data_IF_964776296984
#
_entry.id   IF_964776296984
#
_cell.length_a   1.000
_cell.length_b   1.000
_cell.length_c   1.000
_cell.angle_alpha   90.00
_cell.angle_beta   90.00
_cell.angle_gamma   90.00
#
_symmetry.space_group_name_H-M   'P 1'
#
loop_
_entity.id
_entity.type
_entity.pdbx_description
1 polymer ?
#
# COMPACT_ATOMS: atom_id res chain seq x y z
N UNK A 1 9.28 24.92 15.35
CA UNK A 1 10.34 23.59 14.96
C UNK A 1 9.30 23.00 13.41
N UNK A 2 9.94 23.11 12.09
CA UNK A 2 9.03 22.04 11.49
C UNK A 2 10.01 21.02 11.46
N UNK A 3 9.17 19.93 11.47
CA UNK A 3 9.84 18.77 11.57
C UNK A 3 10.74 18.59 9.89
N UNK A 4 11.95 18.16 10.14
CA UNK A 4 12.90 18.08 8.84
C UNK A 4 11.82 16.53 7.96
N UNK A 5 10.84 17.12 7.06
CA UNK A 5 10.32 16.38 6.33
C UNK A 5 11.21 15.20 5.73
N UNK A 6 11.97 14.28 6.15
CA UNK A 6 12.14 13.12 5.37
C UNK A 6 11.66 12.81 4.37
N UNK A 7 12.18 13.25 2.82
CA UNK A 7 11.40 12.42 1.94
C UNK A 7 12.38 11.10 1.68
N UNK A 8 12.08 10.19 1.07
CA UNK A 8 12.51 9.50 0.15
C UNK A 8 13.18 9.30 -1.20
N UNK A 9 13.81 9.03 -1.20
CA UNK A 9 14.93 9.27 -2.36
C UNK A 9 14.42 9.01 -3.92
N UNK A 10 13.28 7.80 -3.48
CA UNK A 10 12.54 7.91 -4.78
C UNK A 10 11.02 6.99 -3.86
N UNK A 11 9.98 7.09 -5.37
CA UNK A 11 8.97 6.81 -4.73
C UNK A 11 8.63 5.37 -4.28
N UNK A 12 7.72 5.21 -3.79
CA UNK A 12 7.08 3.83 -3.16
C UNK A 12 7.01 2.24 -4.30
N UNK A 13 6.59 2.56 -5.38
CA UNK A 13 6.78 2.09 -6.64
C UNK A 13 8.26 1.56 -7.05
N UNK A 14 9.10 2.52 -7.04
CA UNK A 14 10.39 2.25 -7.30
C UNK A 14 10.82 1.67 -6.32
N UNK A 15 10.48 1.68 -4.80
CA UNK A 15 11.61 1.40 -3.84
C UNK A 15 10.51 -0.19 -3.58
N UNK A 16 9.82 -0.39 -4.42
CA UNK A 16 9.04 -1.68 -4.33
C UNK A 16 9.71 -2.89 -5.18
N UNK A 17 9.48 -2.30 -6.16
CA UNK A 17 10.00 -3.19 -7.63
C UNK A 17 11.89 -3.77 -7.83
N UNK A 18 12.16 -2.52 -7.29
CA UNK A 18 13.87 -2.82 -6.45
C UNK A 18 13.68 -4.24 -5.61
N UNK A 19 13.21 -4.03 -4.36
CA UNK A 19 13.23 -4.57 -3.26
C UNK A 19 12.81 -6.07 -3.42
N UNK A 20 11.47 -6.25 -4.58
CA UNK A 20 11.07 -7.52 -4.37
C UNK A 20 11.51 -7.73 -5.93
N UNK A 21 12.17 -7.26 -6.60
CA UNK A 21 12.81 -7.87 -7.93
C UNK A 21 11.41 -8.16 -9.02
N UNK A 22 10.91 -6.96 -9.27
CA UNK A 22 9.10 -6.96 -9.90
C UNK A 22 9.36 -5.90 -10.87
N UNK A 23 8.64 -6.38 -12.19
CA UNK A 23 8.36 -5.47 -13.06
C UNK A 23 6.91 -4.71 -12.63
N UNK A 24 7.54 -3.08 -13.08
CA UNK A 24 6.26 -2.14 -13.02
C UNK A 24 4.90 -2.49 -13.11
N UNK A 25 4.67 -3.19 -14.12
CA UNK A 25 3.34 -3.73 -14.98
C UNK A 25 2.76 -5.20 -13.39
N UNK A 26 3.62 -5.70 -12.44
CA UNK A 26 3.56 -6.59 -11.51
C UNK A 26 3.17 -5.77 -10.63
N UNK A 27 3.62 -4.40 -10.40
CA UNK A 27 3.40 -4.03 -9.05
C UNK A 27 1.96 -4.02 -8.17
N UNK A 28 1.20 -3.45 -9.35
CA UNK A 28 -0.29 -3.10 -8.19
C UNK A 28 -0.54 -4.63 -7.76
N UNK A 29 -0.62 -6.00 -8.45
CA UNK A 29 -1.33 -7.15 -7.90
C UNK A 29 -0.14 -7.64 -7.04
N UNK A 30 1.11 -7.07 -6.71
CA UNK A 30 2.49 -7.69 -5.73
C UNK A 30 1.89 -7.12 -4.65
N UNK A 31 1.68 -5.66 -4.76
CA UNK A 31 1.37 -4.94 -3.57
C UNK A 31 -0.27 -5.36 -2.87
N UNK A 32 -1.36 -5.32 -3.56
CA UNK A 32 -2.44 -5.92 -3.33
C UNK A 32 -2.41 -7.23 -2.81
N UNK A 33 -2.06 -8.30 -2.92
CA UNK A 33 -2.01 -9.83 -2.65
C UNK A 33 -0.94 -9.67 -1.16
N UNK A 34 -0.27 -8.93 -1.36
CA UNK A 34 0.91 -8.57 -0.24
C UNK A 34 0.31 -7.63 1.29
N UNK A 35 -0.84 -7.15 0.73
CA UNK A 35 -1.61 -6.04 1.74
C UNK A 35 -2.83 -6.30 2.09
N UNK A 36 -3.32 -7.19 1.56
CA UNK A 36 -4.86 -8.27 2.12
C UNK A 36 -4.32 -8.65 3.73
N UNK A 37 -5.35 -8.95 3.72
CA UNK A 37 -5.93 -9.28 5.33
C UNK A 37 -6.08 -10.80 4.79
N UNK A 38 -4.75 -11.86 5.66
CA UNK A 38 -4.35 -13.34 5.30
C UNK A 38 -5.53 -14.14 5.19
N UNK A 39 -6.47 -13.68 6.19
CA UNK A 39 -7.84 -14.95 6.34
C UNK A 39 -8.84 -14.36 5.00
N UNK A 40 -8.77 -13.49 4.43
CA UNK A 40 -9.79 -12.63 3.48
C UNK A 40 -8.67 -13.42 1.89
N UNK A 41 -7.70 -13.52 1.76
CA UNK A 41 -6.94 -14.61 0.80
C UNK A 41 -7.81 -15.50 -0.43
N UNK A 42 -8.05 -15.93 0.37
CA UNK A 42 -8.97 -17.66 -0.55
C UNK A 42 -9.95 -16.60 -1.11
N UNK A 43 -10.84 -15.94 -0.58
CA UNK A 43 -12.11 -15.40 -0.72
C UNK A 43 -12.01 -14.19 -1.94
N UNK A 44 -10.56 -13.38 -1.86
CA UNK A 44 -10.17 -12.66 -2.72
C UNK A 44 -9.83 -13.22 -3.75
N UNK A 45 -9.45 -14.32 -3.99
CA UNK A 45 -8.83 -15.05 -4.82
C UNK A 45 -9.94 -15.16 -6.12
N UNK A 46 -11.48 -15.93 -5.14
CA UNK A 46 -12.55 -16.04 -6.04
C UNK A 46 -13.05 -14.97 -6.57
N UNK A 47 -13.32 -13.97 -5.67
CA UNK A 47 -13.68 -12.76 -6.24
C UNK A 47 -13.10 -11.77 -7.28
N UNK A 48 -11.53 -11.64 -7.39
CA UNK A 48 -10.64 -11.20 -8.46
C UNK A 48 -10.60 -12.06 -9.86
N UNK A 49 -11.42 -13.11 -9.69
CA UNK A 49 -11.40 -13.42 -10.90
C UNK A 49 -12.91 -13.52 -11.77
N UNK A 50 -14.13 -13.73 -10.54
CA UNK A 50 -15.20 -13.62 -11.06
C UNK A 50 -15.75 -11.91 -11.24
N UNK A 51 -15.01 -11.49 -10.18
CA UNK A 51 -15.77 -9.76 -10.15
C UNK A 51 -14.16 -8.78 -10.20
N UNK A 52 -13.67 -8.53 -11.10
CA UNK A 52 -12.21 -7.77 -10.86
C UNK A 52 -12.44 -6.47 -10.42
N UNK A 53 -13.86 -5.89 -10.93
CA UNK A 53 -14.17 -4.18 -10.37
C UNK A 53 -14.70 -4.62 -9.45
N UNK A 54 -14.91 -5.15 -8.04
CA UNK A 54 -15.21 -5.45 -6.59
C UNK A 54 -13.68 -5.03 -6.17
N UNK A 55 -12.66 -4.72 -6.84
CA UNK A 55 -11.31 -4.54 -5.91
C UNK A 55 -10.79 -3.13 -6.40
N UNK A 56 -11.59 -2.21 -7.32
CA UNK A 56 -11.56 -0.74 -8.13
C UNK A 56 -10.98 -0.45 -7.27
N UNK A 57 -11.26 0.16 -6.05
CA UNK A 57 -11.25 1.13 -5.48
C UNK A 57 -9.54 0.86 -4.05
N UNK A 58 -9.66 -0.12 -4.10
CA UNK A 58 -8.30 -0.81 -3.74
C UNK A 58 -6.88 -0.95 -4.62
N UNK A 59 -6.86 -1.12 -5.83
CA UNK A 59 -6.20 -0.45 -6.88
C UNK A 59 -5.95 0.87 -7.17
N UNK A 60 -6.82 1.49 -7.58
CA UNK A 60 -6.70 3.32 -7.29
C UNK A 60 -5.92 3.89 -6.17
N UNK A 61 -6.46 3.23 -4.89
CA UNK A 61 -5.58 3.78 -3.67
C UNK A 61 -3.88 3.06 -4.07
N UNK A 62 -3.84 2.19 -4.56
CA UNK A 62 -2.41 0.96 -5.02
C UNK A 62 -1.18 2.29 -5.91
N UNK A 63 -2.20 2.85 -6.95
CA UNK A 63 -1.52 3.74 -7.73
C UNK A 63 -1.45 5.37 -7.56
N UNK A 64 -2.58 5.60 -6.34
CA UNK A 64 -2.51 7.44 -5.69
C UNK A 64 -1.04 7.18 -4.83
N UNK A 65 -0.27 5.78 -4.29
CA UNK A 65 0.70 5.42 -3.46
C UNK A 65 1.66 5.93 -4.49
N UNK A 66 1.92 5.44 -5.73
CA UNK A 66 2.86 5.07 -6.58
C UNK A 66 4.20 6.06 -6.43
N UNK A 67 4.06 6.96 -7.07
CA UNK A 67 5.06 8.44 -6.86
C UNK A 67 5.15 8.94 -5.52
N UNK A 68 4.45 8.94 -4.81
CA UNK A 68 4.53 9.29 -3.07
C UNK A 68 6.08 9.15 -2.46
N UNK A 69 6.55 9.91 -2.08
CA UNK A 69 7.82 10.02 -1.85
C UNK A 69 7.93 10.45 -0.33
N UNK A 70 6.89 11.14 0.50
CA UNK A 70 7.15 11.98 1.46
C UNK A 70 5.67 10.96 2.61
N UNK A 71 6.61 10.31 3.31
CA UNK A 71 5.81 9.86 4.53
C UNK A 71 4.49 9.84 5.38
N UNK A 72 4.62 11.37 5.41
CA UNK A 72 3.44 11.80 6.20
C UNK A 72 2.53 11.86 4.85
N UNK A 73 2.77 12.91 4.03
CA UNK A 73 1.34 12.40 2.86
C UNK A 73 1.04 10.93 2.90
N UNK A 74 1.74 10.33 2.49
CA UNK A 74 1.40 8.82 2.44
C UNK A 74 0.74 8.21 3.36
N UNK A 75 0.86 8.69 4.21
CA UNK A 75 -0.12 8.44 6.09
C UNK A 75 -0.99 8.67 5.03
N UNK A 76 -1.42 10.15 5.25
CA UNK A 76 -2.31 10.69 5.00
C UNK A 76 -3.64 10.08 4.24
N UNK A 77 -3.28 10.05 3.04
CA UNK A 77 -3.95 9.12 1.93
C UNK A 77 -4.06 7.62 2.67
N UNK A 78 -3.27 6.80 3.18
CA UNK A 78 -4.00 5.52 3.55
C UNK A 78 -5.26 5.94 4.78
N UNK A 79 -4.89 7.15 5.23
CA UNK A 79 -6.26 7.10 6.58
C UNK A 79 -7.01 7.65 6.20
N UNK A 80 -6.85 8.48 4.66
CA UNK A 80 -7.94 9.07 4.20
C UNK A 80 -9.30 7.87 3.19
N UNK A 81 -8.57 7.12 2.63
CA UNK A 81 -8.87 5.78 2.46
C UNK A 81 -9.45 4.81 3.41
N UNK A 82 -8.99 4.48 4.61
CA UNK A 82 -9.41 4.00 5.67
C UNK A 82 -10.64 4.45 5.91
N UNK A 83 -11.06 6.08 6.26
CA UNK A 83 -12.15 6.90 6.29
C UNK A 83 -13.45 6.70 5.24
N UNK A 84 -12.67 6.77 4.01
CA UNK A 84 -13.51 6.36 3.10
C UNK A 84 -14.69 5.09 3.08
N UNK A 85 -13.38 4.39 3.00
CA UNK A 85 -13.63 2.39 3.54
C UNK A 85 -15.19 2.55 4.58
N UNK A 86 -14.65 3.22 5.75
CA UNK A 86 -15.84 3.21 6.92
C UNK A 86 -17.36 3.43 6.54
N UNK A 87 -17.10 4.60 5.40
CA UNK A 87 -18.33 5.19 4.70
C UNK A 87 -18.99 4.54 3.68
N UNK A 88 -18.59 3.13 3.37
CA UNK A 88 -18.51 2.16 2.08
C UNK A 88 -20.17 1.86 2.18
N UNK A 89 -20.83 1.65 1.42
CA UNK A 89 -22.23 1.19 1.39
C UNK A 89 -22.11 -0.62 1.15
N UNK A 90 -20.98 -1.90 0.60
CA UNK A 90 -20.71 -1.92 0.49
C UNK A 90 -20.44 -3.40 1.90
N UNK A 91 -21.88 -3.74 2.14
CA UNK A 91 -22.09 -4.93 3.25
C UNK A 91 -21.19 -5.30 3.23
N UNK A 92 -20.87 -6.59 2.32
CA UNK A 92 -19.61 -7.67 2.14
C UNK A 92 -18.46 -7.06 2.08
N UNK A 93 -18.05 -6.21 1.97
CA UNK A 93 -16.47 -5.11 1.79
C UNK A 93 -16.58 -5.01 3.31
N UNK A 94 -17.17 -4.69 4.02
CA UNK A 94 -17.50 -4.38 5.95
C UNK A 94 -17.35 -5.61 6.60
N UNK A 95 -18.22 -6.62 6.24
CA UNK A 95 -18.65 -7.63 6.95
C UNK A 95 -17.30 -8.85 6.82
N UNK A 96 -16.71 -9.32 5.72
CA UNK A 96 -15.88 -9.80 5.44
C UNK A 96 -14.28 -9.39 5.28
N UNK A 97 -13.97 -8.52 5.64
CA UNK A 97 -12.79 -7.35 6.02
C UNK A 97 -11.89 -8.09 4.42
N UNK A 98 -12.73 -7.87 3.11
CA UNK A 98 -12.17 -8.38 2.01
C UNK A 98 -11.81 -6.72 1.09
N UNK A 99 -10.45 -6.54 2.03
CA UNK A 99 -10.05 -5.12 1.64
C UNK A 99 -8.69 -4.96 1.86
N UNK A 100 -8.01 -3.98 1.11
CA UNK A 100 -6.29 -3.90 1.75
C UNK A 100 -6.38 -3.60 3.53
N UNK A 101 -5.18 -3.88 3.79
CA UNK A 101 -5.05 -3.45 5.46
C UNK A 101 -4.18 -2.50 5.26
N UNK A 102 -4.43 -1.03 5.81
CA UNK A 102 -3.72 0.27 5.64
C UNK A 102 -2.71 -0.25 6.33
N UNK A 103 -2.73 -1.22 7.98
CA UNK A 103 -1.53 -1.80 8.41
C UNK A 103 -0.34 -2.43 8.19
N UNK A 104 -0.99 -3.03 6.83
CA UNK A 104 0.42 -4.26 6.02
C UNK A 104 0.42 -3.30 5.46
N UNK A 105 0.06 -2.04 4.44
CA UNK A 105 0.91 -1.41 3.38
C UNK A 105 2.06 -0.17 4.35
N UNK A 106 1.48 0.55 5.57
CA UNK A 106 2.66 0.72 6.31
C UNK A 106 3.79 -0.22 6.69
N UNK A 107 3.28 -1.51 6.76
CA UNK A 107 4.78 -2.21 7.26
C UNK A 107 5.42 -2.32 6.07
N UNK A 108 4.25 -2.75 4.79
CA UNK A 108 5.36 -2.55 3.19
C UNK A 108 6.19 -1.32 3.34
N UNK A 109 5.73 -0.39 3.68
CA UNK A 109 6.26 1.13 3.39
C UNK A 109 8.06 1.00 4.71
N UNK A 110 7.24 0.52 5.53
CA UNK A 110 8.51 0.51 6.51
C UNK A 110 9.38 -0.58 6.10
N UNK A 111 9.17 -1.40 5.60
CA UNK A 111 10.49 -2.68 5.20
C UNK A 111 11.42 -2.04 4.19
N UNK A 112 10.36 -1.25 3.15
CA UNK A 112 10.87 -1.31 2.33
C UNK A 112 11.86 0.35 2.06
N UNK A 113 11.94 1.37 3.20
CA UNK A 113 12.42 2.46 3.62
C UNK A 113 13.54 2.75 4.93
N UNK A 114 12.70 1.26 5.61
CA UNK A 114 14.28 0.87 6.98
C UNK A 114 15.69 1.20 6.43
N UNK A 115 15.91 0.54 5.40
CA UNK A 115 17.28 0.11 4.72
C UNK A 115 17.61 1.68 4.35
N UNK A 116 16.77 2.08 3.28
CA UNK A 116 17.56 3.66 3.33
C UNK A 116 17.78 4.45 3.99
N UNK A 117 17.23 4.46 5.15
CA UNK A 117 17.39 5.87 6.67
C UNK A 117 19.11 4.71 7.16
N UNK A 118 19.14 4.09 6.92
CA UNK A 118 20.28 3.29 7.74
C UNK A 118 21.76 3.72 6.95
N UNK A 119 21.59 3.61 5.54
CA UNK A 119 22.79 4.36 4.65
C UNK A 119 22.45 5.78 4.97
N UNK A 120 21.81 6.71 5.33
CA UNK A 120 21.86 8.38 5.64
C UNK A 120 22.53 8.57 7.13
N UNK A 121 22.81 7.93 7.95
CA UNK A 121 23.31 7.91 9.46
C UNK A 121 24.89 7.43 9.24
N UNK A 122 25.46 6.77 8.70
CA UNK A 122 27.18 6.73 8.82
C UNK A 122 27.34 8.15 8.12
N UNK A 123 27.85 8.85 9.16
CA UNK A 123 28.93 10.10 8.98
C UNK A 123 30.03 9.10 8.31
N UNK A 124 30.64 9.86 7.14
CA UNK A 124 32.05 9.03 6.69
C UNK A 124 32.83 9.76 7.73
#
# INVERSE_FOLDING_TARGET
MQPKTLLWPKGFKEAFCERYRCSPEMYERRVFWRSLYRHAVPLAALIYWLKPEFFKEDFDLIRELDRMNNPEIFRSELNFFYGRNMRDRNWIRRTFYIRLSAKRILKLKNELFRSSLAGLITPK
#
